data_IF_887069044301
#
_entry.id   IF_887069044301
#
_cell.length_a   1.000
_cell.length_b   1.000
_cell.length_c   1.000
_cell.angle_alpha   90.00
_cell.angle_beta   90.00
_cell.angle_gamma   90.00
#
_symmetry.space_group_name_H-M   'P 1'
#
loop_
_entity.id
_entity.type
_entity.pdbx_description
1 polymer ?
#
# COMPACT_ATOMS: atom_id res chain seq x y z
N UNK A 1 -15.24 -9.58 -5.90
CA UNK A 1 -14.44 -9.68 -4.77
C UNK A 1 -12.66 -9.86 -4.98
N UNK A 2 -12.62 -10.48 -5.73
CA UNK A 2 -10.87 -11.14 -6.73
C UNK A 2 -10.01 -9.57 -6.48
N UNK A 3 -10.73 -8.49 -6.78
CA UNK A 3 -9.51 -7.08 -6.96
C UNK A 3 -9.54 -6.83 -5.53
N UNK A 4 -10.01 -6.68 -4.49
CA UNK A 4 -9.82 -6.80 -3.17
C UNK A 4 -8.62 -7.22 -2.61
N UNK A 5 -8.71 -8.49 -2.80
CA UNK A 5 -7.70 -9.39 -2.49
C UNK A 5 -6.19 -9.53 -2.84
N UNK A 6 -6.23 -9.36 -4.24
CA UNK A 6 -5.11 -8.66 -5.16
C UNK A 6 -4.51 -7.34 -4.47
N UNK A 7 -5.27 -6.50 -4.48
CA UNK A 7 -5.17 -5.30 -3.71
C UNK A 7 -4.59 -5.35 -2.49
N UNK A 8 -4.93 -6.04 -1.46
CA UNK A 8 -4.21 -6.55 -0.09
C UNK A 8 -2.91 -7.71 -0.28
N UNK A 9 -2.61 -7.84 -1.57
CA UNK A 9 -1.41 -8.45 -1.97
C UNK A 9 -0.11 -7.85 -2.32
N UNK A 10 -0.51 -6.66 -2.98
CA UNK A 10 -0.20 -5.65 -3.12
C UNK A 10 0.23 -4.82 -2.23
N UNK A 11 0.09 -4.49 -1.25
CA UNK A 11 0.17 -3.95 -0.28
C UNK A 11 1.39 -4.21 1.21
N UNK A 12 0.73 -5.64 1.12
CA UNK A 12 1.79 -6.54 2.03
C UNK A 12 3.28 -6.55 1.16
N UNK A 13 3.64 -6.88 0.07
CA UNK A 13 4.30 -7.02 -0.91
C UNK A 13 5.48 -5.88 -0.95
N UNK A 14 4.71 -4.35 -1.23
CA UNK A 14 4.96 -3.06 -0.71
C UNK A 14 5.94 -2.43 0.82
N UNK A 15 5.10 -2.91 1.45
CA UNK A 15 5.12 -2.77 3.11
C UNK A 15 6.87 -3.92 3.31
N UNK A 16 6.60 -5.18 3.06
CA UNK A 16 7.67 -6.19 3.19
C UNK A 16 8.98 -5.59 2.65
N UNK A 17 9.10 -4.62 1.31
CA UNK A 17 10.06 -3.92 0.41
C UNK A 17 10.48 -3.10 1.07
N UNK A 18 9.61 -2.02 1.42
CA UNK A 18 9.89 -1.43 2.66
C UNK A 18 10.45 -1.31 3.86
N UNK A 19 10.54 -2.46 4.71
CA UNK A 19 10.87 -2.74 5.91
C UNK A 19 12.49 -3.31 5.39
N UNK A 20 12.38 -4.15 4.21
CA UNK A 20 13.84 -4.37 3.56
C UNK A 20 14.53 -3.29 3.50
N UNK A 21 14.37 -2.27 2.63
CA UNK A 21 14.94 -0.87 2.31
C UNK A 21 15.40 -0.28 3.63
N UNK A 22 14.58 -0.16 4.47
CA UNK A 22 15.14 0.45 6.21
C UNK A 22 15.98 -0.52 6.67
N UNK A 23 15.67 -1.55 6.58
CA UNK A 23 16.92 -2.54 7.49
C UNK A 23 18.41 -2.43 6.29
N UNK A 24 18.36 -2.41 5.41
CA UNK A 24 19.06 -2.36 4.36
C UNK A 24 20.18 -1.32 4.56
N UNK A 25 19.62 0.11 4.07
CA UNK A 25 19.93 1.34 4.46
C UNK A 25 20.00 1.81 5.55
N UNK A 26 19.25 1.78 6.52
CA UNK A 26 18.90 2.43 7.85
C UNK A 26 18.12 3.53 7.45
N UNK A 27 17.39 3.69 8.51
CA UNK A 27 15.75 4.94 8.87
C UNK A 27 16.73 6.44 8.06
N UNK A 28 16.46 6.07 6.59
CA UNK A 28 16.77 7.90 6.36
C UNK A 28 15.46 8.23 5.84
N UNK A 29 14.91 9.48 6.80
CA UNK A 29 14.04 10.08 6.05
C UNK A 29 14.07 10.79 4.70
N UNK A 30 15.50 10.99 4.31
CA UNK A 30 15.85 11.77 3.36
C UNK A 30 16.37 11.03 2.02
N UNK A 31 16.45 9.49 2.46
CA UNK A 31 16.45 8.20 1.39
C UNK A 31 15.35 8.74 0.14
N UNK A 32 15.67 9.20 -1.15
CA UNK A 32 14.59 9.59 -2.29
C UNK A 32 13.71 7.91 -2.52
N UNK A 33 14.69 6.89 -2.18
CA UNK A 33 14.52 5.61 -2.72
C UNK A 33 12.79 5.18 -1.65
N UNK A 34 13.33 5.24 -0.52
CA UNK A 34 12.17 5.20 1.05
C UNK A 34 10.78 5.77 0.92
N UNK A 35 11.27 7.20 0.40
CA UNK A 35 10.09 8.55 0.04
C UNK A 35 9.49 7.89 -1.19
N UNK A 36 9.63 7.35 -1.94
CA UNK A 36 9.27 7.20 -3.31
C UNK A 36 8.59 5.76 -3.14
N UNK A 37 9.28 4.63 -2.27
CA UNK A 37 8.32 3.79 -2.05
C UNK A 37 7.39 3.71 -0.75
N UNK A 38 7.68 4.83 0.29
CA UNK A 38 6.46 5.39 1.45
C UNK A 38 5.00 5.77 0.59
N UNK A 39 5.64 6.87 -0.52
CA UNK A 39 4.32 7.47 -1.22
C UNK A 39 4.02 6.50 -2.10
N UNK A 40 4.18 5.39 -2.38
CA UNK A 40 3.22 4.03 -2.93
C UNK A 40 3.01 3.31 -2.24
N UNK A 41 3.00 3.24 -1.16
CA UNK A 41 2.26 2.55 -0.22
C UNK A 41 1.25 3.49 0.16
N UNK A 42 1.35 4.73 0.13
CA UNK A 42 -0.08 5.45 0.69
C UNK A 42 -0.92 5.23 -0.17
N UNK A 43 -0.56 5.90 -1.79
CA UNK A 43 -1.39 5.08 -2.82
C UNK A 43 -2.20 3.99 -2.70
N UNK A 44 -1.32 2.85 -2.37
CA UNK A 44 -1.89 1.36 -2.55
C UNK A 44 -3.26 1.34 -1.49
N UNK A 45 -2.80 1.99 -0.30
CA UNK A 45 -3.83 2.22 0.88
C UNK A 45 -5.22 3.33 0.83
N UNK A 46 -4.63 4.02 0.34
CA UNK A 46 -5.79 4.96 -0.04
C UNK A 46 -6.90 4.46 -1.37
N UNK A 47 -5.98 3.71 -2.35
CA UNK A 47 -7.21 3.28 -3.18
C UNK A 47 -7.20 1.89 -2.80
N UNK A 48 -7.16 1.23 -2.10
CA UNK A 48 -7.73 -0.15 -1.52
C UNK A 48 -8.89 0.17 -0.61
N UNK A 49 -8.67 1.54 0.20
CA UNK A 49 -9.78 1.66 1.14
C UNK A 49 -11.28 2.74 0.08
N UNK A 50 -10.60 2.97 -0.70
CA UNK A 50 -12.02 3.96 -1.61
C UNK A 50 -12.59 2.44 -2.27
N UNK A 51 -11.81 1.26 -2.44
CA UNK A 51 -12.55 0.11 -3.57
C UNK A 51 -13.33 -0.69 -2.66
N UNK A 52 -13.04 -0.44 -1.20
CA UNK A 52 -13.47 -1.45 -0.03
C UNK A 52 -14.88 -0.48 -0.15
N UNK A 53 -14.37 0.57 0.46
CA UNK A 53 -16.19 1.62 0.71
C UNK A 53 -16.92 1.84 -0.40
N UNK A 54 -16.33 1.55 -1.85
CA UNK A 54 -17.35 1.69 -3.22
C UNK A 54 -18.33 0.09 -2.89
N UNK A 55 -17.74 -0.94 -2.56
CA UNK A 55 -17.60 -2.63 -2.74
C UNK A 55 -18.83 -2.63 -1.35
N UNK A 56 -19.06 -1.59 -0.09
CA UNK A 56 -19.58 -1.37 0.58
C UNK A 56 -21.42 -0.73 0.32
N UNK A 57 -20.78 0.35 -0.24
CA UNK A 57 -21.55 1.12 -0.96
C UNK A 57 -22.93 0.48 -2.01
N UNK A 58 -22.45 -0.38 -2.83
CA UNK A 58 -22.93 -1.21 -3.66
C UNK A 58 -23.96 -2.58 -3.49
N UNK A 59 -23.49 -2.41 -2.15
CA UNK A 59 -24.42 -3.95 -1.18
C UNK A 59 -25.71 -2.99 -0.56
N UNK A 60 -25.70 -1.84 -0.90
CA UNK A 60 -26.43 -1.31 0.64
C UNK A 60 -27.61 -0.38 -0.75
N UNK A 61 -27.37 -0.78 -2.02
CA UNK A 61 -28.71 -0.20 -3.01
C UNK A 61 -29.25 -1.73 -3.57
#
# INVERSE_FOLDING_TARGET
MENLQEQELKIEDARTRLGELVLAKGFNMQDADLILLSDEMNRLIVDFEKAKQACIMRRRL
#
